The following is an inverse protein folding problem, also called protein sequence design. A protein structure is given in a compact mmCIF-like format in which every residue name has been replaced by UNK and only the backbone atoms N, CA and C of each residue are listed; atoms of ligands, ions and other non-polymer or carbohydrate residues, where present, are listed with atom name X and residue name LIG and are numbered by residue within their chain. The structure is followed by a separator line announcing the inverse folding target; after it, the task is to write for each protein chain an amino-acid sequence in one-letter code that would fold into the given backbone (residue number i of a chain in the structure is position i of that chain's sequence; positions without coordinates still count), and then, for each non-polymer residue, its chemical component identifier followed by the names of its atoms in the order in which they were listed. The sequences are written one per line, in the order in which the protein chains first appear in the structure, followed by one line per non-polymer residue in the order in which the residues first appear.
data_IF_455126860676
#
_entry.id   IF_455126860676
#
_cell.length_a   1.000
_cell.length_b   1.000
_cell.length_c   1.000
_cell.angle_alpha   90.00
_cell.angle_beta   90.00
_cell.angle_gamma   90.00
#
_symmetry.space_group_name_H-M   'P 1'
#
loop_
_entity.id
_entity.type
_entity.pdbx_description
1 polymer ?
#
# COMPACT_ATOMS: atom_id res chain seq x y z
N UNK A 1 -57.40 -32.64 50.42
CA UNK A 1 -57.22 -32.71 49.48
C UNK A 1 -56.03 -32.70 48.60
N UNK A 2 -55.25 -33.34 48.33
CA UNK A 2 -54.22 -33.79 47.43
C UNK A 2 -52.80 -33.53 47.63
N UNK A 3 -52.20 -33.78 47.94
CA UNK A 3 -50.91 -34.38 47.41
C UNK A 3 -50.45 -34.43 45.72
N UNK A 4 -49.13 -33.89 45.75
CA UNK A 4 -48.16 -34.24 45.28
C UNK A 4 -46.88 -33.35 45.34
N UNK A 5 -45.37 -33.71 45.66
CA UNK A 5 -44.31 -34.84 44.49
C UNK A 5 -43.50 -34.24 45.17
N UNK A 6 -42.68 -36.10 45.74
CA UNK A 6 -41.15 -36.34 45.93
C UNK A 6 -40.21 -35.29 46.31
N UNK A 7 -39.29 -35.27 47.15
CA UNK A 7 -38.29 -36.28 47.19
C UNK A 7 -37.58 -36.63 46.30
N UNK A 8 -36.32 -36.04 45.93
CA UNK A 8 -34.93 -37.13 45.95
C UNK A 8 -34.37 -35.83 45.68
N UNK A 9 -33.22 -36.32 46.51
CA UNK A 9 -31.72 -35.70 46.57
C UNK A 9 -30.99 -35.83 44.92
N UNK A 10 -30.69 -34.86 44.45
CA UNK A 10 -29.06 -35.26 43.65
C UNK A 10 -27.93 -34.11 43.69
N UNK A 11 -27.16 -34.17 44.51
CA UNK A 11 -25.53 -33.49 44.30
C UNK A 11 -25.36 -33.51 43.14
N UNK A 12 -24.05 -32.55 42.95
CA UNK A 12 -23.47 -32.19 41.19
C UNK A 12 -23.93 -31.21 40.60
N UNK A 13 -23.13 -29.70 40.70
CA UNK A 13 -22.03 -29.70 39.88
C UNK A 13 -21.65 -28.47 40.80
N UNK A 14 -20.79 -28.40 42.03
CA UNK A 14 -19.41 -27.48 42.17
C UNK A 14 -18.48 -27.40 41.05
N UNK A 15 -18.82 -26.85 40.09
CA UNK A 15 -17.26 -26.07 39.30
C UNK A 15 -17.61 -24.48 38.93
N UNK A 16 -17.53 -23.83 40.51
CA UNK A 16 -16.22 -22.92 39.59
C UNK A 16 -16.17 -22.51 38.83
N UNK A 17 -16.11 -21.27 38.69
CA UNK A 17 -15.67 -19.86 38.16
C UNK A 17 -15.15 -20.44 36.92
N UNK A 18 -16.30 -20.02 35.68
CA UNK A 18 -15.50 -19.28 34.46
C UNK A 18 -14.35 -18.33 35.07
N UNK A 19 -13.45 -18.97 35.12
CA UNK A 19 -12.18 -17.71 34.75
C UNK A 19 -12.51 -17.17 33.89
N UNK A 20 -13.06 -16.36 33.37
CA UNK A 20 -12.91 -15.58 31.84
C UNK A 20 -11.43 -15.31 32.06
N UNK A 21 -10.61 -15.97 31.85
CA UNK A 21 -9.18 -15.28 31.26
C UNK A 21 -9.44 -13.94 30.53
N UNK A 22 -9.36 -13.89 31.48
CA UNK A 22 -9.10 -11.98 31.01
C UNK A 22 -7.57 -12.34 30.44
N UNK A 23 -7.61 -12.47 29.03
CA UNK A 23 -6.30 -12.40 28.36
C UNK A 23 -5.96 -10.90 28.16
N UNK A 24 -4.64 -11.03 29.24
CA UNK A 24 -3.68 -9.71 29.22
C UNK A 24 -3.38 -9.78 27.95
N UNK A 25 -4.31 -8.92 27.52
CA UNK A 25 -4.25 -8.34 25.97
C UNK A 25 -2.69 -7.28 26.50
N UNK A 26 -2.12 -7.70 26.61
CA UNK A 26 -0.94 -6.98 26.23
C UNK A 26 -1.08 -5.57 25.80
N UNK A 27 -1.71 -4.55 25.93
CA UNK A 27 -1.66 -3.77 25.07
C UNK A 27 -0.46 -3.07 24.78
N UNK A 28 -0.36 -3.44 23.44
CA UNK A 28 0.70 -3.00 22.61
C UNK A 28 1.10 -1.58 22.45
N UNK A 29 2.24 -0.88 23.39
CA UNK A 29 2.70 0.34 23.18
C UNK A 29 3.29 0.64 21.76
N UNK A 30 2.65 1.00 21.33
CA UNK A 30 2.53 2.05 20.21
C UNK A 30 3.32 3.07 20.21
N UNK A 31 3.70 3.19 19.43
CA UNK A 31 5.28 4.39 19.27
C UNK A 31 4.81 5.19 17.59
N UNK A 32 4.91 6.49 17.90
CA UNK A 32 4.29 7.03 16.53
C UNK A 32 6.01 7.51 16.13
N UNK A 33 5.57 7.04 14.75
CA UNK A 33 6.99 6.87 14.03
C UNK A 33 6.78 8.09 12.85
N UNK A 34 5.89 8.79 12.82
CA UNK A 34 6.06 10.13 11.99
C UNK A 34 3.93 10.32 11.35
N UNK A 35 4.25 11.38 11.06
CA UNK A 35 3.11 12.07 10.27
C UNK A 35 3.07 11.89 9.24
N UNK A 36 1.76 11.67 8.32
CA UNK A 36 1.46 11.94 6.73
C UNK A 36 1.12 13.44 7.33
N UNK A 37 1.66 13.77 5.50
CA UNK A 37 1.82 14.84 4.65
C UNK A 37 0.51 14.67 3.64
N UNK A 38 0.19 15.52 2.84
CA UNK A 38 -0.70 15.44 1.84
C UNK A 38 -0.23 15.52 0.40
N UNK A 39 -0.12 14.90 -0.12
CA UNK A 39 0.41 14.90 -1.45
C UNK A 39 0.65 16.14 -2.28
N UNK A 40 1.91 16.47 -2.85
CA UNK A 40 2.07 17.63 -3.11
C UNK A 40 0.72 17.79 -4.50
N UNK A 41 0.59 18.42 -4.95
CA UNK A 41 -0.21 19.06 -5.56
C UNK A 41 0.68 19.72 -6.83
N UNK A 42 1.72 20.66 -6.22
CA UNK A 42 2.54 21.18 -7.12
C UNK A 42 3.83 20.90 -6.53
N UNK A 43 5.13 20.82 -7.37
CA UNK A 43 6.74 20.69 -6.95
C UNK A 43 6.94 19.08 -6.89
N UNK A 44 8.19 19.12 -6.64
CA UNK A 44 8.61 17.67 -6.05
C UNK A 44 8.89 17.49 -4.94
N UNK A 45 9.17 15.73 -4.55
CA UNK A 45 9.35 15.47 -3.98
C UNK A 45 10.95 15.86 -3.13
N UNK A 46 11.64 15.83 -2.31
CA UNK A 46 12.83 16.31 -1.69
C UNK A 46 13.68 14.92 -1.74
N UNK A 47 15.46 14.68 -1.66
CA UNK A 47 16.20 13.94 -1.39
C UNK A 47 16.11 13.94 0.15
N UNK A 48 15.51 12.41 0.64
CA UNK A 48 15.79 12.34 1.97
C UNK A 48 14.45 12.07 2.67
N UNK A 49 13.71 12.50 1.69
CA UNK A 49 11.92 12.99 2.10
C UNK A 49 11.41 11.25 2.41
N UNK A 50 10.54 10.65 3.45
CA UNK A 50 10.27 9.61 4.13
C UNK A 50 8.50 9.25 3.29
N UNK A 51 8.57 8.24 2.90
CA UNK A 51 7.12 8.38 1.62
C UNK A 51 6.52 6.78 2.22
N UNK A 52 5.39 6.93 2.32
CA UNK A 52 4.51 5.67 2.34
C UNK A 52 4.03 5.36 0.55
N UNK A 53 4.11 4.05 0.60
CA UNK A 53 4.05 4.08 -1.04
C UNK A 53 2.67 3.96 -1.03
N UNK A 54 1.64 4.46 -2.36
CA UNK A 54 0.17 4.35 -1.74
C UNK A 54 -0.64 3.06 -2.37
N UNK A 55 0.24 2.31 -3.34
CA UNK A 55 -0.52 0.90 -3.87
C UNK A 55 -0.01 0.00 -2.84
N UNK A 56 1.47 -0.58 -2.84
CA UNK A 56 2.36 -1.44 -1.92
C UNK A 56 2.29 -1.48 -0.62
N UNK A 57 1.80 -0.36 0.31
CA UNK A 57 1.93 0.52 1.42
C UNK A 57 3.61 0.11 2.45
N UNK A 58 4.41 0.05 1.82
CA UNK A 58 5.86 0.01 2.07
C UNK A 58 6.59 1.41 2.41
N UNK A 59 7.21 1.50 3.31
CA UNK A 59 7.96 2.72 3.86
C UNK A 59 9.32 2.67 2.81
N UNK A 60 9.88 4.16 2.48
CA UNK A 60 10.45 4.44 1.63
C UNK A 60 11.15 5.93 1.64
N UNK A 61 13.30 6.00 1.13
CA UNK A 61 13.20 7.16 1.01
C UNK A 61 13.52 7.59 0.15
N UNK A 62 13.12 8.90 -0.45
CA UNK A 62 13.32 9.20 -1.93
C UNK A 62 14.63 10.04 -2.03
N UNK A 63 15.13 9.29 -3.27
CA UNK A 63 17.09 9.50 -3.18
C UNK A 63 17.25 10.38 -4.53
N UNK A 64 16.49 10.89 -5.23
CA UNK A 64 15.90 11.84 -6.47
C UNK A 64 15.25 11.80 -7.38
N UNK A 65 14.57 12.83 -7.70
CA UNK A 65 13.65 12.66 -9.29
C UNK A 65 13.94 12.79 -10.62
N UNK A 66 13.32 11.71 -11.44
CA UNK A 66 13.35 11.39 -12.79
C UNK A 66 12.82 12.06 -13.88
N UNK A 67 12.92 11.98 -15.27
CA UNK A 67 11.77 12.90 -16.01
C UNK A 67 11.79 11.21 -16.89
N UNK A 68 10.75 10.89 -16.65
CA UNK A 68 10.14 9.25 -17.85
C UNK A 68 8.83 10.37 -18.47
N UNK A 69 9.29 9.20 -19.89
CA UNK A 69 8.10 9.64 -20.89
C UNK A 69 7.35 8.36 -20.99
N UNK A 70 5.69 8.68 -20.65
CA UNK A 70 5.01 7.50 -19.96
C UNK A 70 3.92 7.71 -21.72
N UNK A 71 3.99 6.69 -22.23
CA UNK A 71 2.57 6.20 -23.05
C UNK A 71 1.83 5.37 -22.69
N UNK A 72 0.81 6.15 -22.20
CA UNK A 72 -0.14 5.06 -21.88
C UNK A 72 -1.49 4.65 -23.16
N UNK A 73 -1.84 3.28 -23.51
CA UNK A 73 -2.16 2.72 -24.29
C UNK A 73 -3.78 2.86 -24.64
N UNK A 74 -4.49 3.07 -22.91
CA UNK A 74 -5.45 2.92 -22.71
C UNK A 74 -6.12 4.52 -22.67
N UNK A 75 -5.41 5.51 -22.52
CA UNK A 75 -5.92 7.09 -23.10
C UNK A 75 -6.41 7.15 -24.64
N UNK A 76 -7.85 7.40 -24.49
CA UNK A 76 -8.45 7.62 -25.80
C UNK A 76 -7.73 8.89 -25.84
N UNK A 77 -7.67 8.53 -27.31
CA UNK A 77 -6.91 9.83 -28.26
C UNK A 77 -7.11 10.54 -28.89
N UNK A 78 -8.85 10.63 -28.53
CA UNK A 78 -9.34 11.64 -29.23
C UNK A 78 -9.76 13.06 -28.50
N UNK A 79 -9.17 14.34 -29.01
CA UNK A 79 -9.33 15.47 -28.89
C UNK A 79 -10.72 15.68 -29.68
N UNK A 80 -11.94 16.33 -29.11
CA UNK A 80 -12.81 17.40 -29.71
C UNK A 80 -12.20 17.86 -31.14
N UNK A 81 -12.39 17.86 -32.38
CA UNK A 81 -12.24 18.54 -33.39
C UNK A 81 -11.71 17.78 -34.91
N UNK A 82 -11.00 16.39 -34.78
CA UNK A 82 -10.27 15.67 -35.58
C UNK A 82 -11.15 14.98 -36.16
N UNK A 83 -11.21 15.30 -37.75
CA UNK A 83 -11.87 13.99 -38.21
C UNK A 83 -11.77 12.70 -38.16
N UNK A 84 -12.76 11.95 -38.52
CA UNK A 84 -12.47 10.31 -38.28
C UNK A 84 -11.26 9.59 -38.88
N UNK A 85 -10.96 8.93 -37.62
CA UNK A 85 -9.63 8.13 -37.71
C UNK A 85 -9.69 7.02 -39.22
N UNK A 86 -8.83 7.43 -40.16
CA UNK A 86 -8.66 6.55 -41.35
C UNK A 86 -8.41 5.02 -40.81
N UNK A 87 -9.04 3.77 -40.88
CA UNK A 87 -8.90 2.57 -40.06
C UNK A 87 -7.49 1.96 -40.60
N UNK A 88 -6.40 2.15 -40.89
CA UNK A 88 -5.34 1.87 -41.68
C UNK A 88 -3.56 1.96 -40.88
N UNK A 89 -3.58 3.32 -40.26
CA UNK A 89 -2.24 4.24 -39.63
C UNK A 89 -2.23 3.38 -38.37
N UNK A 90 -1.68 2.90 -37.53
CA UNK A 90 -1.64 2.16 -36.03
C UNK A 90 -1.74 3.98 -35.98
N UNK A 91 -2.24 3.50 -34.51
CA UNK A 91 -2.98 5.14 -33.76
C UNK A 91 -1.22 5.37 -32.61
N UNK A 92 -0.34 6.09 -32.34
CA UNK A 92 0.54 6.78 -32.26
C UNK A 92 0.38 7.12 -30.56
N UNK A 93 0.16 6.74 -29.85
CA UNK A 93 0.43 6.85 -28.28
C UNK A 93 1.34 8.15 -27.88
N UNK A 94 0.50 9.42 -27.98
CA UNK A 94 1.36 10.36 -27.80
C UNK A 94 1.94 10.47 -26.13
N UNK A 95 3.38 10.05 -25.92
CA UNK A 95 4.31 10.47 -24.92
C UNK A 95 3.48 11.52 -23.66
N UNK A 96 3.31 11.57 -22.45
CA UNK A 96 3.34 12.59 -21.50
C UNK A 96 4.58 12.50 -20.96
N UNK A 97 5.70 13.63 -20.17
CA UNK A 97 6.50 13.46 -19.00
C UNK A 97 6.03 13.63 -17.97
N UNK A 98 6.66 12.35 -17.17
CA UNK A 98 5.99 12.92 -15.75
C UNK A 98 7.39 12.26 -15.30
N UNK A 99 7.35 13.18 -13.41
CA UNK A 99 8.49 12.79 -12.80
C UNK A 99 8.38 11.43 -11.55
N UNK A 100 9.38 10.67 -11.54
CA UNK A 100 9.27 9.44 -11.15
C UNK A 100 10.50 9.95 -10.14
N UNK A 101 10.74 8.56 -8.81
CA UNK A 101 11.49 9.19 -7.94
C UNK A 101 11.88 7.77 -7.86
N UNK A 102 13.69 7.92 -7.81
CA UNK A 102 14.11 6.43 -7.09
C UNK A 102 13.88 6.56 -5.87
N UNK A 103 14.02 5.69 -5.06
CA UNK A 103 13.60 5.24 -3.60
C UNK A 103 13.99 4.38 -3.13
N UNK A 104 14.46 3.83 -1.85
CA UNK A 104 15.31 3.02 -0.86
C UNK A 104 14.06 2.78 -0.36
N UNK A 105 13.62 1.13 0.01
CA UNK A 105 12.79 0.90 0.21
C UNK A 105 13.17 -0.32 1.64
N UNK A 106 12.19 0.31 2.75
CA UNK A 106 12.67 -0.60 4.43
C UNK A 106 12.32 -1.92 4.07
N UNK A 107 13.48 -2.12 4.76
CA UNK A 107 14.16 -3.79 4.21
C UNK A 107 13.07 -5.15 5.15
N UNK A 108 12.18 -3.98 6.32
CA UNK A 108 11.55 -4.71 7.38
C UNK A 108 9.88 -4.91 6.08
N UNK A 109 9.57 -3.79 5.32
CA UNK A 109 8.30 -4.28 4.37
C UNK A 109 8.39 -5.23 3.07
N UNK A 110 9.93 -5.49 3.00
CA UNK A 110 10.25 -6.44 2.17
C UNK A 110 9.78 -7.97 2.10
N UNK A 111 9.90 -8.32 2.96
CA UNK A 111 8.54 -9.35 3.05
C UNK A 111 7.59 -9.50 2.49
N UNK A 112 6.59 -8.70 2.82
CA UNK A 112 5.17 -8.33 2.71
C UNK A 112 4.57 -7.41 1.47
N UNK A 113 6.22 -6.69 0.45
CA UNK A 113 5.19 -6.31 -0.75
C UNK A 113 5.22 -7.48 -1.49
N UNK A 114 4.05 -8.07 -2.11
CA UNK A 114 3.91 -9.19 -3.10
C UNK A 114 4.48 -9.18 -4.17
N UNK A 115 4.77 -7.84 -4.81
CA UNK A 115 5.37 -7.18 -6.08
C UNK A 115 6.71 -7.94 -6.06
N UNK A 116 7.45 -8.62 -7.47
CA UNK A 116 8.49 -8.74 -7.23
C UNK A 116 9.15 -7.37 -7.43
N UNK A 117 10.26 -7.08 -6.55
CA UNK A 117 10.88 -5.56 -6.34
C UNK A 117 11.65 -5.36 -7.60
N UNK A 118 11.89 -5.98 -8.81
CA UNK A 118 13.21 -5.72 -9.29
C UNK A 118 13.14 -4.91 -10.93
N UNK A 119 12.64 -3.40 -10.44
CA UNK A 119 13.49 -2.72 -11.66
C UNK A 119 15.00 -2.57 -11.67
N UNK A 120 15.39 -3.70 -11.93
CA UNK A 120 16.99 -3.85 -12.35
C UNK A 120 17.26 -2.60 -13.19
N UNK A 121 17.90 -1.56 -12.41
CA UNK A 121 18.40 -0.17 -12.93
C UNK A 121 19.58 -0.19 -13.11
N UNK A 122 20.01 -0.55 -14.47
CA UNK A 122 21.58 -0.32 -14.60
C UNK A 122 21.63 0.79 -14.90
N UNK A 123 22.51 1.80 -13.96
CA UNK A 123 23.09 2.72 -13.65
C UNK A 123 23.89 3.25 -14.34
N UNK A 124 23.46 4.14 -15.96
CA UNK A 124 24.46 3.77 -16.80
C UNK A 124 25.61 4.82 -16.48
N UNK A 125 26.77 4.20 -16.52
CA UNK A 125 28.05 5.26 -15.88
C UNK A 125 27.85 6.54 -17.26
N UNK A 126 27.76 7.62 -16.17
CA UNK A 126 28.46 9.24 -17.09
C UNK A 126 29.81 9.07 -16.94
N UNK A 127 30.34 8.24 -17.95
CA UNK A 127 31.81 8.57 -18.75
C UNK A 127 31.18 8.57 -19.98
N UNK A 128 31.23 9.83 -20.22
CA UNK A 128 31.31 10.96 -21.71
C UNK A 128 31.43 12.11 -21.26
N UNK A 129 32.73 12.56 -21.28
CA UNK A 129 33.63 14.20 -20.93
C UNK A 129 32.93 15.46 -21.26
#
# INVERSE_FOLDING_TARGET
MDILTSSIHRNLISILSKQITSQNCKYARLAEVGKLETPKLSGKYDTGQLILHRVFGYRGVVLFPWLARVYDRDLPQHREGDEEPNPGVGKEVRGRTHIFYQVLIDQRDCPFIRAQTEAVTFLGNQESS
#
